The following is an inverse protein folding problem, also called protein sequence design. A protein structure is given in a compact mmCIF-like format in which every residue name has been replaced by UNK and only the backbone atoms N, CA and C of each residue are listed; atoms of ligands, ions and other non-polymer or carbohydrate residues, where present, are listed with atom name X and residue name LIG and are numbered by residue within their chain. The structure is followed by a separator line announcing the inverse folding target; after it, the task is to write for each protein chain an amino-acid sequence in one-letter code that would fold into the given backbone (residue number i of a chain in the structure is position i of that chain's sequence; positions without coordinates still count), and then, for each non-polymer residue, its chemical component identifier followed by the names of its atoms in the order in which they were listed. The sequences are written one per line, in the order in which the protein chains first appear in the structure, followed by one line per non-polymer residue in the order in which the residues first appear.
data_IF_054433532331
#
_entry.id   IF_054433532331
#
_cell.length_a   1.000
_cell.length_b   1.000
_cell.length_c   1.000
_cell.angle_alpha   90.00
_cell.angle_beta   90.00
_cell.angle_gamma   90.00
#
_symmetry.space_group_name_H-M   'P 1'
#
loop_
_entity.id
_entity.type
_entity.pdbx_description
1 polymer ?
#
# COMPACT_ATOMS: atom_id res chain seq x y z
N UNK A 1 -13.70 -33.80 27.23
CA UNK A 1 -13.24 -33.28 26.18
C UNK A 1 -14.59 -32.40 25.19
N UNK A 2 -14.14 -31.38 24.50
CA UNK A 2 -13.32 -30.38 24.39
C UNK A 2 -13.67 -29.15 24.07
N UNK A 3 -12.83 -28.30 24.73
CA UNK A 3 -12.68 -26.88 24.34
C UNK A 3 -12.39 -26.20 23.28
N UNK A 4 -12.74 -26.63 21.83
CA UNK A 4 -12.10 -26.16 20.86
C UNK A 4 -12.65 -25.53 19.43
N UNK A 5 -13.88 -24.23 20.39
CA UNK A 5 -14.63 -23.74 19.51
C UNK A 5 -14.69 -22.35 19.77
N UNK A 6 -13.08 -21.69 19.82
CA UNK A 6 -12.83 -20.47 20.26
C UNK A 6 -11.67 -20.09 19.48
N UNK A 7 -11.00 -20.67 18.41
CA UNK A 7 -9.92 -20.11 17.76
C UNK A 7 -10.41 -18.68 16.81
N UNK A 8 -9.55 -18.05 17.03
CA UNK A 8 -9.52 -16.75 16.44
C UNK A 8 -9.46 -16.84 14.95
N UNK A 9 -9.74 -16.35 13.56
CA UNK A 9 -9.62 -16.48 12.65
C UNK A 9 -8.24 -16.25 12.19
N UNK A 10 -7.46 -15.37 12.91
CA UNK A 10 -6.24 -15.24 12.55
C UNK A 10 -4.97 -16.36 12.80
N UNK A 11 -5.26 -17.46 13.68
CA UNK A 11 -4.42 -18.76 14.15
C UNK A 11 -4.05 -19.82 13.02
N UNK A 12 -5.50 -19.66 11.45
CA UNK A 12 -5.45 -20.42 10.72
C UNK A 12 -4.33 -20.54 9.23
N UNK A 13 -3.55 -19.06 9.27
CA UNK A 13 -2.53 -19.16 8.54
C UNK A 13 -1.46 -19.74 8.69
N UNK A 14 -0.99 -19.92 10.05
CA UNK A 14 0.25 -20.30 10.68
C UNK A 14 0.49 -22.06 10.29
N UNK A 15 -0.50 -22.62 10.25
CA UNK A 15 -0.21 -24.01 9.75
C UNK A 15 -0.04 -24.82 8.44
N UNK A 16 0.02 -23.68 7.62
CA UNK A 16 0.24 -24.09 5.95
C UNK A 16 1.10 -23.86 5.93
N UNK A 17 2.31 -22.83 6.49
CA UNK A 17 3.12 -22.78 5.83
C UNK A 17 4.72 -23.55 6.16
N UNK A 18 4.56 -24.59 7.48
CA UNK A 18 5.54 -25.03 8.26
C UNK A 18 5.25 -26.71 7.37
N UNK A 19 4.27 -26.85 6.61
CA UNK A 19 4.17 -28.14 5.64
C UNK A 19 4.66 -28.17 4.24
N UNK A 20 4.98 -27.43 3.65
CA UNK A 20 5.79 -26.59 2.41
C UNK A 20 7.61 -26.51 2.55
N UNK A 21 7.90 -26.40 3.84
CA UNK A 21 9.38 -26.97 3.60
C UNK A 21 9.94 -28.32 3.81
N UNK A 22 9.10 -29.00 4.08
CA UNK A 22 10.08 -30.35 4.20
C UNK A 22 9.37 -31.22 3.09
N UNK A 23 9.10 -30.46 1.71
CA UNK A 23 9.12 -32.00 0.68
C UNK A 23 10.44 -31.24 -0.64
N UNK A 24 11.10 -30.07 -0.49
CA UNK A 24 12.13 -29.81 -1.21
C UNK A 24 13.54 -30.55 -1.10
N UNK A 25 13.73 -31.32 -0.28
CA UNK A 25 15.27 -31.37 -0.02
C UNK A 25 15.30 -32.85 -0.38
N UNK A 26 15.09 -33.80 -1.67
CA UNK A 26 15.58 -34.52 -2.33
C UNK A 26 15.66 -34.51 -3.86
N UNK A 27 16.43 -34.15 -4.27
CA UNK A 27 16.89 -34.12 -5.63
C UNK A 27 18.63 -34.07 -5.93
N UNK A 28 19.62 -34.56 -5.76
CA UNK A 28 20.61 -34.42 -5.48
C UNK A 28 22.29 -34.63 -5.62
N UNK A 29 21.79 -36.39 -6.08
CA UNK A 29 22.65 -37.23 -5.98
C UNK A 29 23.15 -37.74 -7.54
N UNK A 30 24.26 -37.42 -7.67
CA UNK A 30 24.95 -38.42 -8.60
C UNK A 30 26.25 -37.46 -9.09
N UNK A 31 27.77 -37.83 -8.70
CA UNK A 31 29.05 -37.79 -9.30
C UNK A 31 29.31 -38.89 -10.23
N UNK A 32 30.17 -38.63 -11.38
CA UNK A 32 31.35 -39.22 -10.72
C UNK A 32 32.70 -38.06 -10.72
N UNK A 33 33.64 -38.59 -10.20
CA UNK A 33 34.93 -38.37 -9.99
C UNK A 33 35.65 -38.75 -11.74
N UNK A 34 36.32 -37.88 -12.16
CA UNK A 34 37.75 -38.09 -12.76
C UNK A 34 38.47 -37.52 -12.91
N UNK A 35 40.04 -37.92 -12.21
CA UNK A 35 41.61 -37.25 -12.63
C UNK A 35 41.43 -37.17 -14.45
N UNK A 36 42.49 -35.72 -14.58
CA UNK A 36 43.50 -35.68 -15.56
C UNK A 36 43.95 -34.56 -15.52
N UNK A 37 45.09 -34.00 -14.97
CA UNK A 37 46.26 -33.83 -16.01
C UNK A 37 46.13 -32.02 -16.73
N UNK A 38 46.90 -30.89 -16.46
CA UNK A 38 47.68 -30.19 -16.99
C UNK A 38 47.42 -30.52 -18.78
N UNK A 39 47.51 -29.88 -19.37
CA UNK A 39 47.99 -29.43 -20.73
C UNK A 39 48.08 -27.92 -21.30
N UNK A 40 48.51 -27.38 -21.78
CA UNK A 40 48.90 -25.99 -22.32
C UNK A 40 47.90 -25.94 -23.26
N UNK A 41 47.98 -24.16 -23.45
CA UNK A 41 47.56 -23.70 -25.14
C UNK A 41 46.65 -23.46 -25.84
N UNK A 42 46.90 -22.31 -25.88
CA UNK A 42 46.19 -21.48 -27.27
C UNK A 42 44.79 -20.82 -28.03
N UNK A 43 44.70 -19.22 -28.03
CA UNK A 43 44.17 -19.29 -29.29
C UNK A 43 42.27 -18.58 -29.23
N UNK A 44 42.12 -17.73 -28.40
CA UNK A 44 41.13 -16.85 -28.86
C UNK A 44 40.14 -17.43 -29.62
N UNK A 45 39.05 -17.10 -28.64
CA UNK A 45 37.27 -16.68 -29.12
C UNK A 45 36.88 -15.74 -28.40
N UNK A 46 36.33 -14.72 -28.66
CA UNK A 46 36.00 -12.90 -27.91
C UNK A 46 34.43 -13.76 -27.28
N UNK A 47 34.61 -14.12 -26.51
CA UNK A 47 33.60 -14.40 -25.82
C UNK A 47 32.58 -12.96 -25.34
N UNK A 48 32.14 -12.12 -26.21
CA UNK A 48 30.74 -11.11 -25.58
C UNK A 48 30.53 -12.09 -24.19
N UNK A 49 30.65 -10.88 -23.27
CA UNK A 49 30.21 -11.23 -21.71
C UNK A 49 28.70 -10.58 -21.75
N UNK A 50 27.80 -11.43 -22.52
CA UNK A 50 25.92 -10.81 -21.91
C UNK A 50 26.11 -10.94 -20.66
N UNK A 51 25.79 -9.65 -20.27
CA UNK A 51 25.91 -9.39 -18.64
C UNK A 51 24.35 -9.87 -18.65
N UNK A 52 23.86 -10.46 -17.65
CA UNK A 52 22.23 -10.59 -17.64
C UNK A 52 21.82 -9.28 -16.44
N UNK A 53 21.67 -8.14 -17.13
CA UNK A 53 21.05 -7.08 -17.34
C UNK A 53 19.94 -6.73 -17.76
N UNK A 54 18.59 -6.23 -17.53
CA UNK A 54 17.59 -5.72 -17.72
C UNK A 54 16.36 -6.68 -18.08
N UNK A 55 16.75 -8.00 -16.97
CA UNK A 55 15.45 -8.64 -17.13
C UNK A 55 14.40 -8.39 -15.97
N UNK A 56 14.74 -7.67 -14.66
CA UNK A 56 13.70 -7.35 -13.86
C UNK A 56 13.19 -5.86 -13.93
N UNK A 57 14.14 -5.10 -14.45
CA UNK A 57 13.39 -3.84 -14.65
C UNK A 57 12.41 -3.41 -15.99
N UNK A 58 12.55 -4.50 -16.74
CA UNK A 58 11.22 -4.56 -17.72
C UNK A 58 9.67 -5.32 -17.19
N UNK A 59 9.93 -6.04 -16.54
CA UNK A 59 9.26 -6.42 -15.85
C UNK A 59 8.19 -5.51 -14.88
N UNK A 60 9.00 -5.37 -13.94
CA UNK A 60 8.28 -4.39 -12.55
C UNK A 60 7.86 -2.70 -13.48
N UNK A 61 8.29 -2.54 -14.61
CA UNK A 61 7.73 -1.06 -15.39
C UNK A 61 6.88 -1.39 -16.15
N UNK A 62 6.44 -2.71 -16.73
CA UNK A 62 5.54 -3.23 -17.68
C UNK A 62 4.14 -3.56 -16.40
N UNK A 63 4.33 -3.95 -15.58
CA UNK A 63 3.40 -4.19 -13.96
C UNK A 63 2.65 -2.66 -13.45
N UNK A 64 3.65 -1.82 -13.83
CA UNK A 64 2.82 -0.56 -13.16
C UNK A 64 2.26 0.47 -13.94
N UNK A 65 2.75 0.11 -15.84
CA UNK A 65 1.98 0.22 -16.86
C UNK A 65 0.58 -0.10 -16.82
N UNK A 66 0.61 -1.54 -16.24
CA UNK A 66 -0.94 -2.08 -16.32
C UNK A 66 -1.78 -1.94 -15.26
N UNK A 67 -0.91 -1.80 -14.15
CA UNK A 67 -1.69 -1.22 -12.72
C UNK A 67 -2.60 0.43 -12.84
N UNK A 68 -1.34 1.17 -14.00
CA UNK A 68 -2.04 2.27 -13.98
C UNK A 68 -2.93 2.49 -15.04
N UNK A 69 -3.50 2.07 -15.92
CA UNK A 69 -4.61 1.58 -17.21
C UNK A 69 -5.74 1.09 -16.23
N UNK A 70 -5.85 0.48 -15.07
CA UNK A 70 -6.84 -0.37 -14.39
C UNK A 70 -7.20 0.50 -13.47
N UNK A 71 -6.63 1.83 -13.19
CA UNK A 71 -7.55 3.12 -12.15
C UNK A 71 -7.27 4.71 -12.93
N UNK A 72 -7.52 4.82 -14.46
CA UNK A 72 -7.94 5.93 -15.07
C UNK A 72 -9.61 6.47 -15.29
N UNK A 73 -9.72 7.33 -14.57
CA UNK A 73 -10.71 7.90 -14.72
C UNK A 73 -11.67 7.93 -13.51
N UNK A 74 -11.28 7.71 -12.43
CA UNK A 74 -12.27 7.16 -10.73
C UNK A 74 -12.69 8.78 -10.77
N UNK A 75 -13.72 8.75 -9.78
CA UNK A 75 -14.26 10.14 -9.51
C UNK A 75 -14.07 9.49 -7.32
N UNK A 76 -13.83 10.59 -7.22
CA UNK A 76 -13.58 11.10 -5.76
C UNK A 76 -14.50 10.48 -5.28
N UNK A 77 -14.53 9.51 -3.79
CA UNK A 77 -16.20 8.79 -3.17
C UNK A 77 -16.91 9.84 -2.29
N UNK A 78 -17.93 10.09 -2.57
CA UNK A 78 -18.51 10.59 -1.19
C UNK A 78 -18.39 10.40 0.19
N UNK A 79 -18.52 11.37 1.07
CA UNK A 79 -18.73 11.15 2.45
C UNK A 79 -19.65 10.09 2.97
N UNK A 80 -21.22 9.89 1.98
CA UNK A 80 -22.20 9.00 2.63
C UNK A 80 -21.50 7.90 1.84
N UNK A 81 -20.97 7.35 0.97
CA UNK A 81 -20.47 6.15 0.43
C UNK A 81 -19.41 6.05 1.03
N UNK A 82 -18.35 6.61 1.64
CA UNK A 82 -17.34 6.27 2.18
C UNK A 82 -17.79 4.98 3.79
N UNK A 83 -18.83 5.83 3.98
CA UNK A 83 -19.66 5.47 5.63
C UNK A 83 -20.46 4.10 5.03
N UNK A 84 -20.48 3.60 3.81
CA UNK A 84 -21.53 2.65 3.60
C UNK A 84 -20.54 1.36 3.67
N UNK A 85 -19.12 2.20 2.83
CA UNK A 85 -18.25 0.64 2.43
C UNK A 85 -17.12 0.69 3.50
N UNK A 86 -16.61 1.11 4.46
CA UNK A 86 -15.57 1.42 5.07
C UNK A 86 -16.11 1.56 7.07
N UNK A 87 -15.50 0.55 7.86
CA UNK A 87 -16.06 0.65 9.07
C UNK A 87 -15.07 1.97 9.94
N UNK A 88 -15.83 2.69 10.52
CA UNK A 88 -15.48 3.84 11.16
C UNK A 88 -14.98 3.36 12.25
N UNK A 89 -13.54 4.26 12.79
CA UNK A 89 -12.66 3.34 13.82
C UNK A 89 -13.16 3.93 15.03
N UNK A 90 -13.78 3.48 16.19
CA UNK A 90 -14.89 3.54 17.07
C UNK A 90 -13.64 4.09 17.98
N UNK A 91 -12.27 3.73 18.20
CA UNK A 91 -11.23 4.08 19.14
C UNK A 91 -11.00 5.30 19.36
N UNK A 92 -11.55 5.96 17.68
CA UNK A 92 -11.01 7.31 17.45
C UNK A 92 -12.07 8.21 17.31
N UNK A 93 -12.09 8.88 18.48
CA UNK A 93 -13.26 10.29 18.10
C UNK A 93 -13.28 11.04 16.90
N UNK A 94 -14.72 10.82 16.11
CA UNK A 94 -15.16 10.93 14.70
C UNK A 94 -15.52 12.89 14.78
N UNK A 95 -15.28 13.43 14.05
CA UNK A 95 -15.56 15.26 13.79
C UNK A 95 -16.86 14.97 12.69
N UNK A 96 -17.84 15.07 12.37
CA UNK A 96 -18.53 15.22 10.92
C UNK A 96 -18.74 16.45 10.42
N UNK A 97 -18.67 17.52 12.01
CA UNK A 97 -18.50 19.04 11.65
C UNK A 97 -17.52 19.75 12.45
N UNK A 98 -16.23 19.22 12.27
CA UNK A 98 -14.63 19.57 13.05
C UNK A 98 -14.41 20.77 12.03
N UNK A 99 -14.01 21.52 13.31
CA UNK A 99 -13.30 23.11 12.90
C UNK A 99 -12.03 22.93 12.40
N UNK A 100 -11.31 23.44 11.38
CA UNK A 100 -9.75 23.28 10.78
C UNK A 100 -9.26 24.61 10.78
N UNK A 101 -8.50 24.43 11.19
CA UNK A 101 -7.28 26.11 10.82
C UNK A 101 -5.99 25.90 9.89
N UNK A 102 -6.01 26.67 9.17
CA UNK A 102 -4.97 26.62 7.99
C UNK A 102 -4.55 27.52 8.19
N UNK A 103 -2.70 27.36 7.34
CA UNK A 103 -1.68 28.13 7.94
C UNK A 103 -2.21 29.83 7.70
N UNK A 104 -2.92 29.74 6.76
CA UNK A 104 -3.12 30.92 6.52
C UNK A 104 -3.89 31.96 6.98
N UNK A 105 -4.68 31.14 8.75
CA UNK A 105 -5.15 31.73 9.56
C UNK A 105 -6.88 31.30 9.28
N UNK A 106 -6.90 31.17 7.99
CA UNK A 106 -8.51 30.81 7.69
C UNK A 106 -9.07 29.83 8.71
N UNK A 107 -10.26 29.77 8.57
CA UNK A 107 -11.18 28.33 9.48
C UNK A 107 -12.03 27.71 8.36
N UNK A 108 -12.68 26.33 8.49
CA UNK A 108 -13.71 25.92 7.89
C UNK A 108 -13.89 24.85 8.51
N UNK A 109 -15.18 24.36 8.55
CA UNK A 109 -15.69 22.99 9.19
C UNK A 109 -16.13 21.99 7.89
N UNK A 110 -15.43 21.21 8.02
CA UNK A 110 -15.63 20.17 7.57
C UNK A 110 -15.46 18.60 8.18
N UNK A 111 -16.34 17.44 7.14
CA UNK A 111 -16.15 15.99 8.14
C UNK A 111 -14.62 15.40 8.55
N UNK A 112 -14.32 15.08 9.71
CA UNK A 112 -13.49 14.08 9.61
C UNK A 112 -13.32 12.78 10.32
N UNK A 113 -13.18 11.69 9.74
CA UNK A 113 -13.51 10.66 10.00
C UNK A 113 -11.80 9.54 9.97
N UNK A 114 -11.91 9.07 11.19
CA UNK A 114 -10.83 7.96 10.69
C UNK A 114 -11.60 6.72 10.54
N UNK A 115 -11.05 5.40 9.33
CA UNK A 115 -11.92 4.65 9.50
C UNK A 115 -11.04 2.78 9.29
N UNK A 116 -11.12 2.01 9.51
CA UNK A 116 -10.43 0.59 9.74
C UNK A 116 -10.42 0.18 8.42
N UNK A 117 -9.55 -0.76 7.74
CA UNK A 117 -9.49 -2.18 6.98
C UNK A 117 -10.20 -1.53 5.69
N UNK A 118 -9.48 -1.82 4.63
CA UNK A 118 -9.82 -1.43 3.11
C UNK A 118 -9.39 -2.63 3.13
N UNK A 119 -9.72 -2.98 1.29
CA UNK A 119 -8.96 -4.16 0.97
C UNK A 119 -7.06 -4.43 0.52
N UNK A 120 -6.91 -3.25 0.35
CA UNK A 120 -5.50 -2.67 0.10
C UNK A 120 -4.92 -1.78 1.42
N UNK A 121 -5.51 -1.14 2.12
CA UNK A 121 -5.14 -0.07 3.50
C UNK A 121 -5.66 -0.80 4.67
N UNK A 122 -4.79 -0.84 5.68
CA UNK A 122 -5.26 -0.86 7.43
C UNK A 122 -5.82 -0.20 8.17
N UNK A 123 -5.62 1.38 7.93
CA UNK A 123 -6.47 2.91 7.87
C UNK A 123 -6.31 3.56 7.79
N UNK A 124 -7.44 4.68 7.40
CA UNK A 124 -7.76 5.89 7.10
C UNK A 124 -8.50 7.18 7.21
N UNK A 125 -7.60 8.11 7.02
CA UNK A 125 -7.82 9.17 7.85
C UNK A 125 -8.64 9.97 6.33
N UNK A 126 -9.87 10.42 6.44
CA UNK A 126 -10.34 11.18 5.29
C UNK A 126 -11.23 12.64 6.14
N UNK A 127 -11.19 13.29 5.11
CA UNK A 127 -11.59 15.06 5.15
C UNK A 127 -12.71 14.80 3.92
N UNK A 128 -14.05 15.33 4.26
CA UNK A 128 -15.06 15.39 3.40
C UNK A 128 -15.29 17.05 3.78
N UNK A 129 -15.34 18.02 2.79
CA UNK A 129 -16.16 19.22 2.40
C UNK A 129 -17.31 19.28 2.09
N UNK A 130 -18.28 19.56 2.24
CA UNK A 130 -19.69 19.78 1.94
C UNK A 130 -20.23 18.01 1.61
N UNK A 131 -19.43 17.21 2.13
CA UNK A 131 -19.82 15.36 1.61
C UNK A 131 -19.01 14.88 0.04
N UNK A 132 -18.08 15.91 0.10
CA UNK A 132 -17.23 15.28 -1.21
C UNK A 132 -15.59 15.45 -0.47
N UNK A 133 -14.77 14.41 -1.16
CA UNK A 133 -13.84 13.89 -0.61
C UNK A 133 -13.02 15.22 -0.95
N UNK A 134 -12.03 15.67 0.51
CA UNK A 134 -11.72 16.96 0.18
C UNK A 134 -9.88 16.41 0.63
N UNK A 135 -9.61 15.24 1.27
CA UNK A 135 -8.51 14.50 1.76
C UNK A 135 -8.85 13.10 1.91
N UNK A 136 -7.80 12.13 1.47
CA UNK A 136 -7.99 11.10 2.02
C UNK A 136 -6.07 10.95 2.66
N UNK A 137 -5.89 10.42 3.65
CA UNK A 137 -4.53 9.29 4.54
C UNK A 137 -5.17 7.57 4.19
N UNK A 138 -3.99 7.06 3.75
CA UNK A 138 -4.07 5.64 3.83
C UNK A 138 -2.60 5.10 4.50
N UNK A 139 -3.22 4.17 5.19
CA UNK A 139 -1.88 3.49 5.33
C UNK A 139 -1.62 1.93 4.99
N UNK A 140 -0.73 2.10 4.52
CA UNK A 140 -0.48 0.38 3.30
C UNK A 140 0.68 0.00 3.72
N UNK A 141 0.50 -1.37 3.91
CA UNK A 141 1.69 -2.61 3.93
C UNK A 141 2.43 -2.55 3.05
N UNK A 142 3.04 -2.13 2.14
CA UNK A 142 3.42 -1.80 1.25
C UNK A 142 3.52 -0.68 0.32
N UNK A 143 4.53 -0.40 -0.33
CA UNK A 143 4.14 1.13 -1.59
C UNK A 143 3.71 0.54 -2.67
N UNK A 144 3.87 -0.83 -3.04
CA UNK A 144 2.71 -1.11 -4.19
C UNK A 144 1.30 -1.10 -4.29
N UNK A 145 0.86 -1.10 -2.95
CA UNK A 145 -0.87 -1.06 -2.71
C UNK A 145 -1.24 0.28 -2.10
N UNK A 146 -0.32 1.23 -2.77
CA UNK A 146 -0.91 2.82 -2.67
C UNK A 146 -1.78 3.08 -3.81
N UNK A 147 -1.54 2.67 -4.75
CA UNK A 147 -2.75 2.94 -6.12
C UNK A 147 -3.85 1.95 -6.02
N UNK A 148 -3.87 1.24 -5.38
CA UNK A 148 -4.93 0.26 -4.82
C UNK A 148 -5.90 0.36 -3.85
N UNK A 149 -5.17 0.74 -2.82
CA UNK A 149 -5.50 1.59 -1.62
C UNK A 149 -6.44 3.13 -1.90
N UNK A 150 -5.61 3.54 -2.77
CA UNK A 150 -6.44 5.43 -3.32
C UNK A 150 -7.53 5.14 -4.52
N UNK A 151 -7.46 3.92 -5.29
CA UNK A 151 -8.27 3.65 -6.15
C UNK A 151 -9.69 2.94 -5.20
N UNK A 152 -10.01 2.56 -3.69
CA UNK A 152 -10.74 2.38 -3.01
C UNK A 152 -11.71 3.59 -2.80
N UNK A 153 -11.10 4.48 -2.32
CA UNK A 153 -11.33 5.79 -2.40
C UNK A 153 -11.98 6.92 -3.55
N UNK A 154 -11.99 5.84 -4.94
CA UNK A 154 -12.11 6.57 -6.32
C UNK A 154 -11.10 7.72 -6.37
N UNK A 155 -9.80 7.14 -6.33
CA UNK A 155 -8.88 8.09 -6.70
C UNK A 155 -8.15 7.92 -8.09
N UNK A 156 -8.14 8.57 -9.15
CA UNK A 156 -7.22 8.20 -10.48
C UNK A 156 -5.64 7.42 -10.22
N UNK A 157 -5.37 6.69 -10.69
CA UNK A 157 -4.07 6.05 -10.73
C UNK A 157 -2.91 7.50 -11.21
N UNK A 158 -3.45 8.55 -12.20
CA UNK A 158 -2.72 9.38 -12.69
C UNK A 158 -2.89 10.58 -11.96
N UNK A 159 -3.04 10.86 -10.65
CA UNK A 159 -2.53 11.99 -9.74
C UNK A 159 -1.48 11.55 -8.72
N UNK A 160 -1.31 13.20 -8.45
CA UNK A 160 0.05 12.90 -7.88
C UNK A 160 -0.44 12.72 -6.15
N UNK A 161 0.37 11.50 -5.40
CA UNK A 161 0.19 11.87 -3.98
C UNK A 161 1.19 11.59 -3.35
N UNK A 162 1.21 12.18 -1.87
CA UNK A 162 2.57 12.32 -1.07
C UNK A 162 2.61 11.44 -0.14
N UNK A 163 3.68 11.49 0.31
CA UNK A 163 4.49 10.27 0.99
C UNK A 163 4.80 11.03 2.21
N UNK A 164 4.01 11.08 3.50
CA UNK A 164 3.66 11.45 4.72
C UNK A 164 5.04 10.93 5.85
N UNK A 165 5.43 9.59 5.54
CA UNK A 165 6.39 9.20 6.44
C UNK A 165 7.03 7.57 6.03
N UNK A 166 7.90 7.63 5.97
CA UNK A 166 8.98 6.69 5.11
C UNK A 166 9.32 5.43 5.47
N UNK A 167 8.90 5.58 7.21
CA UNK A 167 8.70 4.25 8.10
C UNK A 167 7.13 3.47 8.27
N UNK A 168 6.10 4.63 8.14
CA UNK A 168 5.05 4.28 8.65
C UNK A 168 4.01 4.07 7.17
N UNK A 169 4.90 3.81 6.24
CA UNK A 169 4.11 3.47 4.76
C UNK A 169 2.47 4.35 4.75
N UNK A 170 2.47 5.90 4.82
CA UNK A 170 1.85 6.80 4.90
C UNK A 170 1.28 7.56 3.77
N UNK A 171 0.53 7.30 3.05
CA UNK A 171 0.52 8.43 1.72
C UNK A 171 -1.18 9.26 1.52
N UNK A 172 -0.95 10.41 1.03
CA UNK A 172 -2.14 11.33 1.65
C UNK A 172 -2.17 11.99 -0.29
N UNK A 173 -3.33 12.14 -0.48
CA UNK A 173 -3.87 12.15 -1.56
C UNK A 173 -5.18 13.47 -1.14
N UNK A 174 -4.64 15.20 -1.27
CA UNK A 174 -5.69 15.86 -1.37
C UNK A 174 -6.31 16.36 -2.44
N UNK A 175 -7.74 16.69 -2.68
CA UNK A 175 -8.19 16.78 -4.12
C UNK A 175 -8.15 18.56 -3.67
N UNK A 176 -8.58 19.25 -2.53
CA UNK A 176 -8.28 20.08 -2.08
C UNK A 176 -6.94 20.57 -1.30
N UNK A 177 -6.36 21.78 -2.16
CA UNK A 177 -5.36 21.93 -1.24
C UNK A 177 -4.82 22.24 -0.03
N UNK A 178 -5.98 23.14 0.07
CA UNK A 178 -6.14 23.75 1.63
C UNK A 178 -6.26 22.39 2.51
N UNK A 179 -6.60 21.23 2.70
CA UNK A 179 -6.50 20.41 3.50
C UNK A 179 -5.28 19.80 3.29
N UNK A 180 -4.27 19.37 2.22
CA UNK A 180 -3.08 18.97 2.78
C UNK A 180 -2.75 19.11 4.30
N UNK A 181 -1.84 17.68 4.39
CA UNK A 181 -1.34 18.05 5.91
C UNK A 181 -0.14 19.06 6.13
N UNK A 182 0.19 19.26 5.11
CA UNK A 182 1.27 20.60 5.28
C UNK A 182 0.32 21.91 4.62
N UNK A 183 -0.85 22.41 4.95
CA UNK A 183 -1.47 23.27 4.81
C UNK A 183 -2.19 23.22 6.01
N UNK A 184 -2.90 22.69 6.77
CA UNK A 184 -3.52 22.08 8.07
C UNK A 184 -2.44 23.09 9.07
N UNK A 185 -2.67 23.98 10.16
CA UNK A 185 -2.09 24.51 10.81
C UNK A 185 -2.99 23.78 12.61
N UNK A 186 -4.40 23.34 12.51
CA UNK A 186 -5.43 22.80 13.60
C UNK A 186 -5.81 22.02 13.02
N UNK A 187 -6.24 20.59 13.51
CA UNK A 187 -7.32 19.69 13.45
C UNK A 187 -8.51 19.99 14.17
N UNK A 188 -9.35 18.88 14.16
CA UNK A 188 -10.91 19.82 15.15
C UNK A 188 -10.37 18.85 16.37
N UNK A 189 -9.21 17.73 16.62
CA UNK A 189 -9.03 17.15 17.97
C UNK A 189 -8.50 17.76 18.65
N UNK A 190 -7.53 18.93 18.40
CA UNK A 190 -7.11 19.94 18.80
C UNK A 190 -7.35 21.24 19.41
N UNK A 191 -9.07 21.05 19.48
CA UNK A 191 -9.33 22.68 19.76
C UNK A 191 -10.35 22.11 21.43
N UNK A 192 -10.28 20.47 21.57
CA UNK A 192 -11.05 20.21 23.26
C UNK A 192 -9.62 20.42 24.13
#
# INVERSE_FOLDING_TARGET
MENWRKLKKWQKWTVGIIAFILIGNLLGLIMPKSNNEELKQDETVKTERIRPVQAQDTVEKAQKEIESIKYENLSPITEAKALELFDLDSETKQYPKGLFEFKDGTQETASFYSFLGGENFSEAIAIFLDGKLARVKVWVENESKVYDALAEWGVSSNVEYSRLNNFVQVYEYAVDDRFSTNNIARLPNEWD
#
